data_IF_104593853124
#
_entry.id   IF_104593853124
#
_cell.length_a   1.000
_cell.length_b   1.000
_cell.length_c   1.000
_cell.angle_alpha   90.00
_cell.angle_beta   90.00
_cell.angle_gamma   90.00
#
_symmetry.space_group_name_H-M   'P 1'
#
loop_
_entity.id
_entity.type
_entity.pdbx_description
1 polymer ?
#
# COMPACT_ATOMS: atom_id res chain seq x y z
N UNK A 1 -2.95 -9.65 4.37
CA UNK A 1 -1.42 -9.63 3.48
C UNK A 1 -0.91 -8.33 3.01
N UNK A 2 -1.08 -7.28 2.65
CA UNK A 2 -0.63 -5.86 1.49
C UNK A 2 0.00 -6.21 0.39
N UNK A 3 -0.16 -6.22 -0.69
CA UNK A 3 0.13 -6.82 -1.91
C UNK A 3 1.67 -5.12 -2.00
N UNK A 4 2.43 -5.61 -2.46
CA UNK A 4 3.69 -4.70 -2.77
C UNK A 4 3.84 -4.41 -4.22
N UNK A 5 3.32 -3.13 -4.04
CA UNK A 5 3.53 -3.19 -5.92
C UNK A 5 4.69 -2.29 -6.42
N UNK A 6 5.71 -2.17 -5.31
CA UNK A 6 7.23 -1.16 -5.83
C UNK A 6 7.88 -2.58 -6.31
N UNK A 7 7.56 -3.54 -6.34
CA UNK A 7 8.30 -4.80 -6.75
C UNK A 7 7.53 -5.04 -8.52
N UNK A 8 6.61 -4.66 -8.92
CA UNK A 8 5.93 -4.95 -9.71
C UNK A 8 6.14 -3.54 -10.99
N UNK A 9 5.62 -2.92 -9.90
CA UNK A 9 5.48 -1.25 -10.51
C UNK A 9 6.34 -0.22 -10.20
N UNK A 10 8.01 -0.38 -10.07
CA UNK A 10 9.24 0.27 -9.52
C UNK A 10 9.18 1.79 -9.88
N UNK A 11 8.28 2.15 -10.86
CA UNK A 11 8.44 3.54 -11.49
C UNK A 11 7.18 4.13 -11.24
N UNK A 12 6.05 3.69 -10.55
CA UNK A 12 4.85 4.16 -10.15
C UNK A 12 5.16 5.25 -9.20
N UNK A 13 4.40 6.27 -9.19
CA UNK A 13 4.53 7.31 -8.03
C UNK A 13 2.66 7.35 -7.16
N UNK A 14 2.09 7.17 -7.91
CA UNK A 14 0.51 6.97 -7.26
C UNK A 14 0.36 5.63 -7.64
N UNK A 15 -1.00 5.40 -6.42
CA UNK A 15 -1.13 4.29 -6.61
C UNK A 15 -3.03 4.51 -5.79
N UNK A 16 -4.25 3.41 -6.32
CA UNK A 16 -5.23 3.39 -6.10
C UNK A 16 -5.17 1.74 -4.88
N UNK A 17 -6.10 1.77 -3.26
CA UNK A 17 -6.08 1.11 -2.76
C UNK A 17 -6.99 0.87 -1.57
N UNK A 18 -7.76 -0.14 -1.34
CA UNK A 18 -8.55 -0.03 -0.12
C UNK A 18 -8.54 -0.02 1.27
N UNK A 19 -8.39 0.95 1.90
CA UNK A 19 -8.79 0.67 3.32
C UNK A 19 -9.54 -0.62 3.58
N UNK A 20 -8.29 -1.31 4.49
CA UNK A 20 -8.73 -2.86 5.18
C UNK A 20 -8.80 -2.30 6.49
N UNK A 21 -8.11 -1.97 7.49
CA UNK A 21 -8.61 -1.43 8.64
C UNK A 21 -7.54 -0.22 9.22
N UNK A 22 -8.08 0.08 10.25
CA UNK A 22 -7.69 1.31 10.98
C UNK A 22 -7.00 0.93 12.46
N UNK A 23 -6.03 0.89 12.71
CA UNK A 23 -5.00 0.72 13.50
C UNK A 23 -4.43 2.07 14.25
N UNK A 24 -5.05 2.89 15.31
CA UNK A 24 -4.65 3.83 15.89
C UNK A 24 -4.37 5.19 15.39
N UNK A 25 -3.20 5.38 14.91
CA UNK A 25 -3.18 6.39 14.41
C UNK A 25 -2.24 5.56 12.71
N UNK A 26 -2.19 4.30 11.95
CA UNK A 26 -1.97 3.86 11.06
C UNK A 26 -3.30 3.40 10.83
N UNK A 27 -2.93 2.95 8.87
CA UNK A 27 -4.04 2.40 7.85
C UNK A 27 -2.93 1.18 6.91
N UNK A 28 -3.97 0.80 7.57
CA UNK A 28 -3.66 -0.71 6.89
C UNK A 28 -4.74 -0.85 5.34
N UNK A 29 -3.64 -0.96 4.43
CA UNK A 29 -3.90 -0.75 2.88
C UNK A 29 -3.95 -2.45 2.42
N UNK A 30 -5.00 -2.97 1.46
CA UNK A 30 -4.80 -3.82 0.26
C UNK A 30 -3.42 -4.14 -0.52
N UNK A 31 -2.90 -3.24 -0.51
CA UNK A 31 -1.85 -3.10 -1.27
C UNK A 31 -1.09 -1.48 -1.35
N UNK A 32 0.28 -1.34 -1.77
CA UNK A 32 1.21 -0.45 -1.43
C UNK A 32 2.27 0.16 -2.48
N UNK A 33 2.41 0.67 -2.83
CA UNK A 33 3.80 1.52 -3.14
C UNK A 33 4.95 1.76 -2.66
N UNK A 34 4.35 2.53 -0.76
CA UNK A 34 5.30 2.81 -0.11
C UNK A 34 6.25 0.96 0.13
N UNK A 35 7.68 2.08 0.15
CA UNK A 35 8.85 1.15 0.29
C UNK A 35 8.90 1.27 1.90
N UNK A 36 8.84 0.28 2.78
CA UNK A 36 8.58 -0.02 4.23
C UNK A 36 10.40 0.37 4.58
#
# INVERSE_FOLDING_TARGET
>A
MTRKLYWDEPYSRKFTATVEELDGNNVVLDRTLFYP
#
